data_IF_523958219694
#
_entry.id   IF_523958219694
#
_cell.length_a   1.000
_cell.length_b   1.000
_cell.length_c   1.000
_cell.angle_alpha   90.00
_cell.angle_beta   90.00
_cell.angle_gamma   90.00
#
_symmetry.space_group_name_H-M   'P 1'
#
loop_
_entity.id
_entity.type
_entity.pdbx_description
1 polymer ?
#
# COMPACT_ATOMS: atom_id res chain seq x y z
N UNK A 1 -5.48 1.76 10.51
CA UNK A 1 -5.65 0.19 10.53
C UNK A 1 -7.40 0.41 10.26
N UNK A 2 -7.60 0.94 11.13
CA UNK A 2 -9.35 1.08 10.75
C UNK A 2 -9.75 0.93 8.94
N UNK A 3 -8.99 1.92 8.16
CA UNK A 3 -9.37 1.77 6.92
C UNK A 3 -9.00 1.02 6.29
N UNK A 4 -7.85 0.37 6.01
CA UNK A 4 -6.97 -0.92 5.50
C UNK A 4 -8.30 -2.38 6.13
N UNK A 5 -8.40 -2.45 6.85
CA UNK A 5 -9.23 -3.37 7.88
C UNK A 5 -11.13 -3.20 6.90
N UNK A 6 -11.37 -2.35 6.95
CA UNK A 6 -12.51 -2.39 5.87
C UNK A 6 -12.50 -2.56 4.48
N UNK A 7 -11.48 -1.90 3.80
CA UNK A 7 -11.02 -2.87 2.26
C UNK A 7 -10.53 -4.07 2.33
N UNK A 8 -11.07 -5.03 3.12
CA UNK A 8 -10.68 -6.33 3.36
C UNK A 8 -9.12 -6.98 3.64
N UNK A 9 -8.29 -6.07 4.23
CA UNK A 9 -7.09 -6.78 4.71
C UNK A 9 -6.98 -7.25 6.06
N UNK A 10 -8.24 -8.13 6.17
CA UNK A 10 -8.38 -8.79 7.42
C UNK A 10 -7.02 -9.50 8.02
N UNK A 11 -6.16 -9.50 8.62
CA UNK A 11 -4.85 -10.30 8.95
C UNK A 11 -3.83 -9.49 9.16
N UNK A 12 -3.74 -8.66 8.48
CA UNK A 12 -2.52 -7.64 8.48
C UNK A 12 -1.56 -7.51 9.84
N UNK A 13 -0.95 -8.23 9.97
CA UNK A 13 -0.10 -8.49 11.99
C UNK A 13 0.95 -7.37 11.37
N UNK A 14 1.40 -6.90 12.12
CA UNK A 14 2.86 -5.59 12.60
C UNK A 14 4.16 -6.47 11.70
N UNK A 15 3.97 -7.67 11.73
CA UNK A 15 5.22 -8.77 11.41
C UNK A 15 4.89 -8.44 9.65
N UNK A 16 4.14 -8.43 8.90
CA UNK A 16 4.13 -8.26 7.68
C UNK A 16 3.95 -6.29 6.94
N UNK A 17 3.35 -5.61 7.88
CA UNK A 17 2.89 -4.37 7.59
C UNK A 17 4.54 -3.78 8.14
N UNK A 18 5.42 -3.74 9.01
CA UNK A 18 6.86 -3.05 9.13
C UNK A 18 7.80 -3.37 8.20
N UNK A 19 8.09 -4.25 7.62
CA UNK A 19 8.88 -4.73 6.95
C UNK A 19 8.60 -4.38 5.61
N UNK A 20 7.25 -4.04 5.44
CA UNK A 20 6.56 -3.47 3.59
C UNK A 20 7.07 -1.54 4.22
N UNK A 21 6.65 -1.47 5.20
CA UNK A 21 7.23 0.37 5.48
C UNK A 21 8.75 0.53 5.35
N UNK A 22 8.88 -0.30 5.58
CA UNK A 22 10.39 -0.13 6.12
C UNK A 22 11.28 -0.62 4.70
N UNK A 23 10.91 -1.19 3.57
CA UNK A 23 11.41 -1.06 1.98
C UNK A 23 10.54 -0.01 1.59
N UNK A 24 9.82 0.49 1.88
CA UNK A 24 8.96 1.78 1.03
C UNK A 24 10.40 3.16 1.33
N UNK A 25 9.99 3.18 2.63
CA UNK A 25 11.35 4.09 3.23
C UNK A 25 12.82 4.19 2.63
N UNK A 26 13.07 2.43 2.34
CA UNK A 26 14.49 2.39 1.85
C UNK A 26 14.85 2.97 0.59
N UNK A 27 13.65 2.94 -0.30
CA UNK A 27 13.12 2.56 -1.39
C UNK A 27 13.04 4.52 -1.65
N UNK A 28 12.56 4.91 -0.57
CA UNK A 28 12.58 6.55 -0.92
C UNK A 28 11.25 7.12 -1.27
N UNK A 29 9.89 5.95 -0.99
CA UNK A 29 8.51 6.20 -1.49
C UNK A 29 7.96 6.73 -0.59
N UNK A 30 8.63 6.52 0.61
CA UNK A 30 8.08 7.14 2.22
C UNK A 30 8.88 8.20 2.64
N UNK A 31 8.50 8.92 3.28
CA UNK A 31 9.26 9.44 4.13
C UNK A 31 9.08 9.01 5.88
N UNK A 32 9.88 9.00 6.88
CA UNK A 32 9.59 8.64 8.35
C UNK A 32 10.03 9.69 9.50
N UNK A 33 8.76 9.70 10.19
CA UNK A 33 9.37 11.20 11.45
C UNK A 33 8.93 10.07 12.68
N UNK A 34 10.04 10.08 13.45
CA UNK A 34 9.79 9.63 15.07
C UNK A 34 8.98 11.00 15.45
N UNK A 35 8.14 10.13 16.48
CA UNK A 35 7.11 11.40 17.35
C UNK A 35 7.03 10.53 18.66
N UNK A 36 7.81 11.77 19.46
CA UNK A 36 7.54 11.02 21.31
C UNK A 36 6.12 11.10 21.15
N UNK A 37 5.78 9.77 22.24
CA UNK A 37 4.10 10.06 22.77
C UNK A 37 4.17 10.92 23.81
N UNK A 38 3.33 11.68 23.68
CA UNK A 38 2.73 12.10 25.44
C UNK A 38 2.74 11.58 26.60
N UNK A 39 2.39 10.46 26.26
CA UNK A 39 2.60 9.18 27.84
C UNK A 39 3.09 7.73 27.07
N UNK A 40 3.90 7.92 26.72
CA UNK A 40 3.83 6.24 26.05
C UNK A 40 5.42 6.52 25.08
N UNK A 41 5.14 5.13 24.48
CA UNK A 41 6.37 4.60 23.65
C UNK A 41 6.18 5.78 22.42
N UNK A 42 7.54 6.22 21.66
CA UNK A 42 7.36 7.05 21.06
C UNK A 42 6.61 6.31 19.47
N UNK A 43 6.21 6.74 18.46
CA UNK A 43 5.77 6.31 17.08
C UNK A 43 6.42 7.06 15.79
N UNK A 44 7.06 5.96 14.86
CA UNK A 44 7.51 6.34 13.17
C UNK A 44 5.61 6.47 12.77
N UNK A 45 5.62 7.76 12.19
CA UNK A 45 5.06 8.09 11.51
C UNK A 45 5.68 8.13 9.90
N UNK A 46 4.56 7.48 9.04
CA UNK A 46 4.93 7.32 7.52
C UNK A 46 4.21 8.49 6.82
N UNK A 47 4.88 9.18 5.89
CA UNK A 47 3.98 9.82 4.73
C UNK A 47 4.62 9.88 3.34
N UNK A 48 4.18 9.90 2.22
CA UNK A 48 4.58 9.64 0.82
C UNK A 48 5.18 10.73 0.48
N UNK A 49 6.27 10.38 0.08
CA UNK A 49 7.46 11.25 -0.63
C UNK A 49 6.49 11.60 -2.09
N UNK A 50 7.22 12.30 -2.85
CA UNK A 50 6.87 12.90 -3.91
C UNK A 50 7.44 11.49 -5.25
N UNK A 51 7.94 11.23 -5.15
CA UNK A 51 8.42 10.32 -5.64
C UNK A 51 7.50 9.13 -5.27
N UNK A 52 6.91 8.90 -4.03
CA UNK A 52 6.49 7.74 -3.89
C UNK A 52 4.80 8.43 -3.89
N UNK A 53 4.33 9.35 -4.17
CA UNK A 53 2.93 9.63 -4.74
C UNK A 53 3.23 9.28 -6.42
N UNK A 54 3.92 9.69 -7.40
CA UNK A 54 4.43 9.52 -8.66
C UNK A 54 4.28 7.84 -8.55
N UNK A 55 5.02 6.85 -8.07
CA UNK A 55 5.27 5.69 -7.97
C UNK A 55 3.74 4.63 -7.45
N UNK A 56 2.93 5.09 -7.01
CA UNK A 56 1.96 5.03 -6.36
C UNK A 56 0.68 5.37 -7.51
N UNK A 57 0.75 6.47 -8.14
CA UNK A 57 0.40 6.40 -9.53
C UNK A 57 -0.20 5.64 -10.52
N UNK A 58 1.71 5.37 -11.21
CA UNK A 58 1.57 4.70 -12.15
C UNK A 58 1.38 3.09 -11.69
N UNK A 59 1.59 2.80 -10.26
CA UNK A 59 1.45 1.33 -10.20
C UNK A 59 -0.51 1.08 -10.38
N UNK A 60 -0.98 1.82 -9.63
CA UNK A 60 -2.34 1.83 -10.06
C UNK A 60 -3.03 2.03 -11.25
N UNK A 61 -1.98 2.54 -12.31
CA UNK A 61 -2.44 2.84 -13.55
C UNK A 61 -2.49 1.66 -14.17
N UNK A 62 -0.91 0.67 -14.05
CA UNK A 62 -0.85 -0.62 -14.66
C UNK A 62 -1.93 -1.99 -13.55
N UNK A 63 -1.90 -1.84 -12.76
CA UNK A 63 -3.27 -2.39 -11.77
C UNK A 63 -4.62 -2.04 -12.21
N UNK A 64 -4.72 -1.54 -12.44
CA UNK A 64 -6.24 -1.23 -13.76
C UNK A 64 -6.11 -1.39 -15.16
N UNK A 65 -5.44 -1.62 -15.76
CA UNK A 65 -5.10 -2.07 -16.88
C UNK A 65 -4.83 -3.84 -17.09
N UNK A 66 -4.19 -4.02 -16.18
CA UNK A 66 -3.94 -5.63 -16.22
C UNK A 66 -5.14 -6.24 -15.60
N UNK A 67 -6.15 -5.86 -14.81
CA UNK A 67 -7.16 -6.14 -13.87
C UNK A 67 -8.52 -6.23 -15.30
N UNK A 68 -8.58 -5.27 -15.92
CA UNK A 68 -8.77 -4.65 -16.97
C UNK A 68 -8.89 -6.22 -18.09
N UNK A 69 -7.82 -6.11 -18.76
CA UNK A 69 -7.52 -7.20 -19.25
C UNK A 69 -8.21 -8.99 -18.97
N UNK A 70 -7.28 -9.18 -17.60
CA UNK A 70 -8.24 -10.47 -17.47
C UNK A 70 -9.39 -10.54 -17.03
N UNK A 71 -10.02 -9.57 -16.82
CA UNK A 71 -11.56 -9.03 -17.08
C UNK A 71 -12.22 -9.30 -17.97
N UNK A 72 -11.87 -9.25 -19.41
CA UNK A 72 -12.12 -9.57 -20.58
C UNK A 72 -12.01 -10.59 -20.94
N UNK A 73 -10.78 -11.28 -20.52
CA UNK A 73 -10.33 -12.71 -21.32
C UNK A 73 -11.42 -13.78 -20.43
N UNK A 74 -11.81 -13.28 -19.13
CA UNK A 74 -12.48 -14.46 -18.00
C UNK A 74 -14.09 -13.74 -18.66
N UNK A 75 -14.59 -13.16 -19.22
CA UNK A 75 -15.94 -12.74 -19.88
C UNK A 75 -15.98 -13.08 -21.15
N UNK A 76 -14.94 -13.39 -21.94
CA UNK A 76 -15.12 -14.23 -23.71
C UNK A 76 -15.05 -15.89 -23.03
N UNK A 77 -14.40 -16.15 -22.34
CA UNK A 77 -14.29 -17.57 -21.68
C UNK A 77 -15.81 -17.81 -21.61
N UNK A 78 -16.66 -17.39 -20.54
CA UNK A 78 -18.01 -17.20 -20.01
C UNK A 78 -19.19 -17.36 -21.44
N UNK A 79 -18.42 -17.01 -22.39
CA UNK A 79 -19.63 -16.81 -23.76
C UNK A 79 -19.89 -17.99 -24.74
N UNK A 80 -18.40 -19.08 -24.31
CA UNK A 80 -18.25 -20.07 -25.21
C UNK A 80 -18.58 -21.22 -23.95
#
# INVERSE_FOLDING_TARGET
>A
MQVLRSSGFDGLSGGTLYPALNRLDTDGFVSSVWREGDNGPGKKFYSLTSEGRQRLHESARDWTQFTALIKNLLDEKKAH
#
